data_IF_042359516663
#
_entry.id   IF_042359516663
#
_cell.length_a   1.000
_cell.length_b   1.000
_cell.length_c   1.000
_cell.angle_alpha   90.00
_cell.angle_beta   90.00
_cell.angle_gamma   90.00
#
_symmetry.space_group_name_H-M   'P 1'
#
loop_
_entity.id
_entity.type
_entity.pdbx_description
1 polymer ?
#
# COMPACT_ATOMS: atom_id res chain seq x y z
N UNK A 1 24.70 -61.02 -45.94
CA UNK A 1 24.50 -59.48 -45.96
C UNK A 1 24.56 -59.46 -44.63
N UNK A 2 25.01 -59.62 -42.88
CA UNK A 2 25.71 -59.44 -42.43
C UNK A 2 25.99 -58.20 -42.19
N UNK A 3 25.73 -57.40 -40.91
CA UNK A 3 25.80 -57.59 -39.38
C UNK A 3 25.23 -56.48 -38.70
N UNK A 4 24.69 -56.66 -37.49
CA UNK A 4 25.39 -57.24 -36.39
C UNK A 4 25.59 -56.07 -35.13
N UNK A 5 24.72 -56.24 -33.89
CA UNK A 5 24.60 -55.84 -33.08
C UNK A 5 26.29 -55.85 -32.29
N UNK A 6 26.68 -54.55 -31.32
CA UNK A 6 27.17 -54.80 -29.95
C UNK A 6 27.60 -53.91 -28.65
N UNK A 7 26.89 -53.79 -27.69
CA UNK A 7 26.86 -53.16 -26.66
C UNK A 7 28.17 -52.85 -26.45
N UNK A 8 28.65 -51.97 -25.18
CA UNK A 8 29.68 -51.39 -24.67
C UNK A 8 29.02 -50.76 -23.27
N UNK A 9 28.83 -51.51 -22.17
CA UNK A 9 28.44 -50.78 -20.63
C UNK A 9 29.91 -50.63 -20.15
N UNK A 10 29.60 -49.82 -18.50
CA UNK A 10 30.58 -50.15 -17.94
C UNK A 10 31.83 -49.62 -17.61
N UNK A 11 31.47 -48.58 -16.18
CA UNK A 11 32.84 -48.18 -14.91
C UNK A 11 33.29 -46.56 -15.36
N UNK A 12 32.97 -46.08 -14.30
CA UNK A 12 33.20 -46.18 -12.73
C UNK A 12 34.76 -45.61 -12.00
N UNK A 13 34.48 -44.66 -11.20
CA UNK A 13 35.14 -44.64 -9.98
C UNK A 13 35.99 -43.09 -9.90
N UNK A 14 35.20 -41.59 -9.16
CA UNK A 14 36.16 -41.39 -8.39
C UNK A 14 37.52 -40.98 -8.42
N UNK A 15 38.28 -39.71 -8.17
CA UNK A 15 39.44 -39.69 -7.22
C UNK A 15 39.56 -37.86 -6.94
N UNK A 16 39.25 -37.50 -6.06
CA UNK A 16 39.24 -36.34 -5.13
C UNK A 16 41.05 -36.61 -5.56
N UNK A 17 41.99 -35.32 -5.41
CA UNK A 17 42.79 -34.94 -4.48
C UNK A 17 42.54 -33.20 -3.68
N UNK A 18 42.67 -33.60 -2.41
CA UNK A 18 43.16 -31.69 -2.21
C UNK A 18 44.47 -31.65 -2.64
N UNK A 19 44.34 -29.88 -2.16
CA UNK A 19 45.67 -28.98 -2.29
C UNK A 19 45.58 -28.11 -1.19
N UNK A 20 46.07 -28.21 -0.10
CA UNK A 20 46.69 -27.28 1.23
C UNK A 20 47.30 -26.09 0.25
N UNK A 21 47.20 -25.27 0.90
CA UNK A 21 48.27 -23.98 0.89
C UNK A 21 47.82 -22.89 1.27
N UNK A 22 48.26 -23.08 2.81
CA UNK A 22 49.40 -21.98 3.67
C UNK A 22 48.57 -20.12 3.83
N UNK A 23 49.03 -20.46 5.49
CA UNK A 23 49.13 -19.10 5.73
C UNK A 23 49.77 -18.71 5.49
N UNK A 24 49.70 -17.07 5.71
CA UNK A 24 50.82 -16.12 5.47
C UNK A 24 50.48 -15.22 6.37
N UNK A 25 50.67 -14.68 7.69
CA UNK A 25 50.02 -13.75 8.99
C UNK A 25 50.58 -12.02 8.76
N UNK A 26 49.94 -11.37 8.53
CA UNK A 26 50.53 -10.01 8.83
C UNK A 26 49.80 -9.17 9.50
N UNK A 27 50.31 -9.28 11.26
CA UNK A 27 49.46 -8.74 12.42
C UNK A 27 49.75 -7.30 12.17
N UNK A 28 48.86 -6.14 12.66
CA UNK A 28 49.38 -5.06 13.65
C UNK A 28 48.56 -4.86 14.67
N UNK A 29 49.16 -5.33 16.13
CA UNK A 29 49.12 -5.54 17.67
C UNK A 29 49.06 -3.55 17.33
N UNK A 30 47.45 -3.10 18.34
CA UNK A 30 47.96 -1.93 18.98
C UNK A 30 47.73 -2.40 20.68
N UNK A 31 48.22 -1.66 21.61
CA UNK A 31 47.81 -1.60 22.62
C UNK A 31 46.97 -1.04 23.72
N UNK A 32 46.79 -1.56 24.73
CA UNK A 32 45.35 -0.76 25.22
C UNK A 32 46.02 -0.48 26.78
N UNK A 33 45.30 0.96 27.03
CA UNK A 33 45.23 1.51 28.24
C UNK A 33 44.32 1.84 28.27
N UNK A 34 43.65 1.50 29.81
CA UNK A 34 42.30 1.56 30.70
C UNK A 34 42.67 2.70 31.59
N UNK A 35 41.73 3.06 31.75
CA UNK A 35 41.02 3.74 33.04
C UNK A 35 39.44 3.47 32.72
N UNK A 36 38.92 3.56 34.10
CA UNK A 36 38.12 2.83 35.15
C UNK A 36 36.88 3.67 35.56
N UNK A 37 35.52 3.55 35.60
CA UNK A 37 34.37 3.77 36.14
C UNK A 37 33.58 5.15 35.36
N UNK A 38 31.96 4.80 36.14
CA UNK A 38 31.46 3.72 36.14
C UNK A 38 29.93 3.65 35.09
N UNK A 39 29.06 2.29 35.14
CA UNK A 39 27.88 2.06 34.94
C UNK A 39 26.64 2.92 34.60
N UNK A 40 26.50 3.28 33.91
CA UNK A 40 24.74 3.70 33.58
C UNK A 40 24.43 2.58 32.51
N UNK A 41 23.12 1.85 32.92
CA UNK A 41 22.84 1.01 31.92
C UNK A 41 21.55 2.23 30.90
N UNK A 42 21.86 2.29 29.45
CA UNK A 42 21.41 2.51 28.41
C UNK A 42 20.40 1.56 27.60
N UNK A 43 18.91 1.47 28.45
CA UNK A 43 18.23 0.75 27.59
C UNK A 43 17.83 1.63 26.30
N UNK A 44 18.40 0.84 25.13
CA UNK A 44 18.14 0.87 23.96
C UNK A 44 16.40 1.24 23.48
N UNK A 45 15.54 1.91 23.53
CA UNK A 45 14.50 1.91 22.95
C UNK A 45 15.00 1.84 21.04
N UNK A 46 14.66 1.12 20.41
CA UNK A 46 14.62 1.27 19.08
C UNK A 46 13.47 1.88 18.67
N UNK A 47 13.41 3.34 18.18
CA UNK A 47 11.94 3.69 17.71
C UNK A 47 12.40 3.88 16.34
N UNK A 48 12.12 3.24 15.51
CA UNK A 48 11.98 3.66 13.93
C UNK A 48 11.15 4.90 13.22
N UNK A 49 11.24 5.68 12.96
CA UNK A 49 10.24 6.27 12.33
C UNK A 49 11.27 6.68 11.11
N UNK A 50 11.02 6.06 10.07
CA UNK A 50 11.38 6.59 8.48
C UNK A 50 10.57 7.83 8.16
N UNK A 51 10.54 8.79 7.63
CA UNK A 51 10.24 10.47 7.17
C UNK A 51 9.56 11.34 8.28
N UNK A 52 10.99 12.04 8.91
CA UNK A 52 10.82 13.37 9.36
C UNK A 52 11.86 13.40 10.44
N UNK A 53 13.53 14.35 9.71
CA UNK A 53 14.64 14.12 11.31
C UNK A 53 14.04 15.05 12.18
N UNK A 54 13.43 14.50 13.02
CA UNK A 54 13.15 14.80 14.77
C UNK A 54 14.37 15.26 15.22
N UNK A 55 14.84 15.87 15.69
CA UNK A 55 16.16 15.70 16.37
C UNK A 55 15.73 16.01 18.04
N UNK A 56 16.08 14.80 18.83
CA UNK A 56 15.89 14.72 20.34
C UNK A 56 17.23 15.32 20.74
N UNK A 57 16.82 16.45 21.32
CA UNK A 57 17.46 17.26 22.07
C UNK A 57 17.42 16.99 23.64
N UNK A 58 18.07 16.33 24.44
CA UNK A 58 18.61 16.18 25.79
C UNK A 58 19.27 17.01 26.28
N UNK A 59 17.99 18.41 27.17
CA UNK A 59 18.46 19.43 27.59
C UNK A 59 18.40 19.70 29.28
N UNK A 60 19.07 20.11 30.04
CA UNK A 60 18.99 20.11 31.35
C UNK A 60 17.78 20.66 31.75
N UNK A 61 17.63 20.53 33.40
CA UNK A 61 16.41 20.94 33.78
C UNK A 61 16.38 22.27 34.02
N UNK A 62 15.01 23.00 33.57
CA UNK A 62 14.73 24.84 33.54
C UNK A 62 14.01 24.94 34.30
N UNK A 63 13.95 26.33 34.88
CA UNK A 63 13.43 26.80 35.84
C UNK A 63 11.53 27.27 34.85
N UNK A 64 10.55 27.03 36.14
CA UNK A 64 8.93 27.28 35.98
C UNK A 64 9.04 28.28 34.12
N UNK A 65 9.50 29.51 35.03
CA UNK A 65 9.26 30.47 33.74
C UNK A 65 9.84 30.59 32.00
N UNK A 66 11.01 29.70 32.28
CA UNK A 66 11.43 29.61 31.21
C UNK A 66 10.80 28.35 30.53
N UNK A 67 9.80 26.95 30.99
CA UNK A 67 9.27 26.09 30.66
C UNK A 67 8.10 26.63 29.80
N UNK A 68 7.02 27.71 30.04
CA UNK A 68 6.07 27.76 29.52
C UNK A 68 6.14 28.74 28.16
N UNK A 69 6.98 29.31 28.13
CA UNK A 69 7.82 30.28 26.80
C UNK A 69 8.46 29.04 25.44
N UNK A 70 8.99 28.08 26.06
CA UNK A 70 9.64 27.00 25.38
C UNK A 70 8.36 26.10 24.38
N UNK A 71 7.76 25.85 25.53
CA UNK A 71 6.74 24.62 25.38
C UNK A 71 5.89 25.34 24.45
N UNK A 72 5.56 26.77 23.59
CA UNK A 72 4.52 27.07 23.11
C UNK A 72 5.86 26.99 21.60
N UNK A 73 6.98 27.09 21.59
CA UNK A 73 7.65 27.50 20.38
C UNK A 73 7.82 25.73 19.22
N UNK A 74 8.15 25.15 20.07
CA UNK A 74 8.25 23.58 19.77
C UNK A 74 6.67 23.00 19.39
N UNK A 75 5.88 23.60 20.04
CA UNK A 75 4.18 22.42 19.59
C UNK A 75 4.17 23.29 18.14
N UNK A 76 4.33 24.20 17.82
CA UNK A 76 4.51 24.67 16.71
C UNK A 76 4.93 24.34 15.07
N UNK A 77 5.69 23.69 16.03
CA UNK A 77 6.93 22.59 14.89
C UNK A 77 6.27 21.13 14.79
N UNK A 78 5.19 20.64 15.44
CA UNK A 78 4.75 19.34 15.13
C UNK A 78 5.89 18.23 15.81
N UNK A 79 6.71 18.41 16.90
CA UNK A 79 7.41 17.60 17.44
C UNK A 79 6.82 17.02 18.69
N UNK A 80 6.49 15.94 18.93
CA UNK A 80 6.07 15.17 20.57
C UNK A 80 7.49 15.44 21.38
N UNK A 81 7.22 15.46 22.70
CA UNK A 81 8.17 15.91 23.87
C UNK A 81 7.76 14.94 25.00
N UNK A 82 8.34 14.12 25.27
CA UNK A 82 8.43 12.90 26.25
C UNK A 82 9.40 13.83 27.48
N UNK A 83 8.51 13.91 28.52
CA UNK A 83 8.93 14.37 30.27
C UNK A 83 9.93 13.54 30.88
N UNK A 84 10.96 13.08 30.73
CA UNK A 84 11.36 12.00 31.66
C UNK A 84 11.12 12.26 33.35
N UNK A 85 11.07 13.39 33.43
CA UNK A 85 10.52 13.45 35.16
C UNK A 85 9.18 12.76 35.51
N UNK A 86 8.08 13.07 34.24
CA UNK A 86 6.96 12.46 34.35
C UNK A 86 6.44 11.37 33.69
N UNK A 87 7.22 10.76 32.97
CA UNK A 87 6.85 9.83 31.60
C UNK A 87 5.92 9.73 31.08
N UNK A 88 5.54 11.19 30.75
CA UNK A 88 4.45 11.81 30.06
C UNK A 88 4.67 11.96 28.51
N UNK A 89 4.15 11.53 27.62
CA UNK A 89 4.36 11.95 26.08
C UNK A 89 3.11 13.09 25.61
N UNK A 90 4.21 14.55 25.12
CA UNK A 90 2.91 15.56 25.17
C UNK A 90 2.64 15.78 23.30
N UNK A 91 1.99 14.90 22.60
CA UNK A 91 1.32 15.71 21.32
C UNK A 91 0.19 16.62 21.25
N UNK A 92 0.22 17.86 20.81
CA UNK A 92 -1.07 18.59 20.78
C UNK A 92 -1.21 19.35 21.39
N UNK A 93 -0.68 19.73 22.59
CA UNK A 93 -1.03 21.16 23.60
C UNK A 93 -1.59 21.17 24.12
N UNK A 94 -3.13 20.54 24.71
CA UNK A 94 -3.72 20.93 25.54
C UNK A 94 -4.02 19.85 26.60
N UNK A 95 -4.50 20.83 27.82
CA UNK A 95 -4.07 19.89 29.67
C UNK A 95 -5.95 19.64 29.42
N UNK A 96 -6.59 18.62 28.97
CA UNK A 96 -7.59 17.55 29.65
C UNK A 96 -7.56 17.63 30.99
N UNK A 97 -8.22 18.81 31.80
CA UNK A 97 -7.93 18.43 33.01
C UNK A 97 -9.66 18.04 33.32
N UNK A 98 -9.89 16.38 33.43
CA UNK A 98 -11.08 16.21 33.85
C UNK A 98 -11.55 16.45 35.58
N UNK A 99 -12.20 17.85 35.82
CA UNK A 99 -13.01 18.19 37.18
C UNK A 99 -14.23 17.12 37.30
N UNK A 100 -14.09 16.23 38.11
CA UNK A 100 -15.68 15.88 38.92
C UNK A 100 -16.38 16.53 39.65
N UNK A 101 -17.36 17.00 38.54
CA UNK A 101 -18.90 17.70 38.72
C UNK A 101 -19.55 17.22 40.07
N UNK A 102 -19.13 17.66 40.82
CA UNK A 102 -20.32 17.62 42.38
C UNK A 102 -22.18 17.98 42.00
N UNK A 103 -22.76 16.82 41.38
CA UNK A 103 -24.39 16.81 41.30
C UNK A 103 -24.50 16.79 42.80
N UNK A 104 -24.86 18.52 43.19
CA UNK A 104 -25.84 18.67 44.05
C UNK A 104 -27.12 18.22 44.17
N UNK A 105 -27.23 17.42 45.31
CA UNK A 105 -29.05 16.84 45.81
C UNK A 105 -30.03 17.92 45.71
N UNK A 106 -30.96 17.72 44.88
CA UNK A 106 -32.26 18.65 45.56
C UNK A 106 -33.46 17.32 45.68
N UNK A 107 -33.22 17.20 46.95
CA UNK A 107 -34.84 16.49 47.10
C UNK A 107 -36.05 17.43 47.25
N UNK A 108 -37.48 16.76 47.08
CA UNK A 108 -38.14 17.36 47.36
C UNK A 108 -39.53 15.90 47.31
N UNK A 109 -40.33 15.92 48.43
CA UNK A 109 -40.92 14.94 48.82
C UNK A 109 -42.12 14.67 47.96
N UNK A 110 -43.00 13.50 48.08
CA UNK A 110 -43.77 12.67 47.63
C UNK A 110 -45.38 12.87 48.00
N UNK A 111 -46.52 12.82 47.67
CA UNK A 111 -48.17 13.33 47.82
C UNK A 111 -48.65 12.26 46.69
N UNK A 112 -49.40 11.44 47.39
CA UNK A 112 -50.42 10.88 47.09
C UNK A 112 -51.60 10.98 46.29
N UNK A 113 -51.66 9.71 45.13
CA UNK A 113 -52.85 9.21 44.61
C UNK A 113 -54.22 10.28 44.28
N UNK A 114 -54.63 10.36 42.70
CA UNK A 114 -56.20 9.69 42.17
C UNK A 114 -56.09 9.15 41.36
N UNK A 115 -56.96 8.61 41.57
CA UNK A 115 -58.01 7.66 40.84
C UNK A 115 -58.91 8.21 39.61
N UNK A 116 -58.99 8.08 38.31
CA UNK A 116 -59.79 8.20 37.82
C UNK A 116 -59.00 7.72 35.60
N UNK A 117 -60.45 6.90 35.51
CA UNK A 117 -60.82 6.40 34.35
C UNK A 117 -60.07 7.02 33.02
N UNK A 118 -59.79 6.37 32.00
CA UNK A 118 -59.84 6.52 30.93
C UNK A 118 -60.28 4.96 29.90
N UNK A 119 -61.50 4.67 29.14
CA UNK A 119 -61.62 3.95 28.56
C UNK A 119 -60.76 4.53 26.94
N UNK A 120 -60.25 4.07 26.38
CA UNK A 120 -59.81 4.72 24.84
C UNK A 120 -59.50 3.31 24.34
N UNK A 121 -60.31 3.13 23.41
CA UNK A 121 -60.08 2.09 22.45
C UNK A 121 -58.74 1.75 21.93
N UNK A 122 -58.51 0.16 21.02
CA UNK A 122 -57.45 -0.41 20.83
C UNK A 122 -56.65 1.09 19.91
N UNK A 123 -55.49 0.93 20.26
CA UNK A 123 -54.19 1.39 19.50
C UNK A 123 -53.42 -0.15 19.43
N UNK A 124 -53.32 -0.90 18.55
CA UNK A 124 -52.42 -2.21 18.35
C UNK A 124 -51.32 -0.99 18.75
N UNK A 125 -50.58 -0.48 19.46
CA UNK A 125 -49.25 0.35 18.93
C UNK A 125 -48.20 -0.55 18.30
N UNK A 126 -47.92 -1.35 17.38
CA UNK A 126 -47.18 -2.31 16.88
C UNK A 126 -45.54 -1.39 17.42
N UNK A 127 -45.74 -2.91 18.40
CA UNK A 127 -44.15 -2.69 19.15
C UNK A 127 -43.10 -2.06 17.86
N UNK A 128 -42.15 -1.09 18.35
CA UNK A 128 -41.67 -0.41 16.97
C UNK A 128 -40.50 -1.78 16.96
N UNK A 129 -40.52 -2.34 16.13
CA UNK A 129 -39.42 -3.27 15.51
C UNK A 129 -38.18 -1.88 15.03
N UNK A 130 -37.39 -2.63 15.53
CA UNK A 130 -36.44 -2.05 15.71
C UNK A 130 -35.43 -2.32 14.02
N UNK A 131 -36.07 -1.44 13.10
CA UNK A 131 -35.28 -1.29 12.49
C UNK A 131 -33.47 -0.88 12.34
N UNK A 132 -32.83 -2.08 11.37
CA UNK A 132 -31.38 -2.24 11.59
C UNK A 132 -30.81 -0.70 10.26
N UNK A 133 -29.84 -0.17 11.18
CA UNK A 133 -29.06 0.70 10.39
C UNK A 133 -27.40 -0.31 9.52
N UNK A 134 -26.75 0.54 9.11
CA UNK A 134 -25.25 0.15 8.06
C UNK A 134 -24.56 -1.28 8.77
N UNK A 135 -24.32 -2.05 8.07
CA UNK A 135 -24.19 -3.14 7.78
C UNK A 135 -22.56 -3.38 8.01
N UNK A 136 -21.84 -3.06 6.73
CA UNK A 136 -20.69 -3.16 6.80
C UNK A 136 -19.98 -1.77 5.86
N UNK A 137 -18.60 -1.56 6.44
CA UNK A 137 -17.80 -0.73 5.61
C UNK A 137 -16.82 -1.61 5.38
N UNK A 138 -16.30 -1.58 3.54
CA UNK A 138 -14.85 -2.48 3.06
C UNK A 138 -14.03 -1.75 2.25
N UNK A 139 -13.71 -1.50 1.95
CA UNK A 139 -12.39 -0.55 0.71
C UNK A 139 -12.57 -1.60 -0.37
N UNK A 140 -13.00 -1.14 -1.41
CA UNK A 140 -12.83 -1.90 -2.45
C UNK A 140 -12.26 -2.04 -3.23
N UNK A 141 -10.93 -0.69 -3.51
CA UNK A 141 -9.95 -0.71 -4.21
C UNK A 141 -8.87 0.02 -3.09
N UNK A 142 -7.85 0.44 -3.91
CA UNK A 142 -7.04 1.26 -3.64
C UNK A 142 -7.91 2.86 -3.34
N UNK A 143 -8.38 3.11 -4.28
CA UNK A 143 -9.20 4.19 -4.49
C UNK A 143 -10.31 4.70 -4.15
N UNK A 144 -11.46 3.50 -3.93
CA UNK A 144 -12.55 3.15 -3.53
C UNK A 144 -12.83 2.53 -2.47
N UNK A 145 -13.90 3.22 -1.58
CA UNK A 145 -14.41 2.68 -0.39
C UNK A 145 -16.30 2.39 -0.69
N UNK A 146 -16.97 0.81 -0.51
CA UNK A 146 -17.72 0.42 -0.21
C UNK A 146 -18.74 0.47 1.17
N UNK A 147 -19.99 1.60 0.96
CA UNK A 147 -20.48 1.79 2.51
C UNK A 147 -21.98 0.92 1.76
N UNK A 148 -22.39 -0.05 2.76
CA UNK A 148 -23.48 -1.07 2.70
C UNK A 148 -24.36 -0.87 3.70
N UNK A 149 -25.37 -0.46 3.45
CA UNK A 149 -26.22 -0.19 4.59
C UNK A 149 -27.94 -1.73 4.35
N UNK A 150 -28.21 -2.43 5.34
CA UNK A 150 -29.06 -3.71 5.31
C UNK A 150 -29.85 -2.90 6.20
N UNK A 151 -31.28 -3.16 5.89
CA UNK A 151 -32.61 -2.43 6.33
C UNK A 151 -33.61 -3.61 6.25
N UNK A 152 -34.38 -3.63 7.56
CA UNK A 152 -35.06 -4.58 7.84
C UNK A 152 -36.25 -4.46 8.83
N UNK A 153 -37.48 -5.25 8.89
CA UNK A 153 -38.37 -5.10 9.27
C UNK A 153 -38.77 -3.79 9.10
N UNK A 154 -39.22 -3.04 8.27
CA UNK A 154 -39.67 -2.15 7.24
C UNK A 154 -41.60 -2.79 6.97
N UNK A 155 -42.25 -1.12 6.88
CA UNK A 155 -43.35 -1.36 6.50
C UNK A 155 -43.31 -2.08 4.45
N UNK A 156 -44.70 -2.41 3.95
CA UNK A 156 -44.59 -2.81 2.93
C UNK A 156 -43.85 -2.29 1.71
N UNK A 157 -44.33 -0.69 1.69
CA UNK A 157 -44.58 -0.21 0.30
C UNK A 157 -43.92 1.40 0.50
N UNK A 158 -42.95 1.53 -0.56
CA UNK A 158 -42.76 3.34 -0.20
C UNK A 158 -41.58 3.71 0.86
N UNK A 159 -40.86 2.89 1.73
CA UNK A 159 -40.11 3.18 2.70
C UNK A 159 -38.95 4.09 1.44
N UNK A 160 -38.47 5.13 2.59
CA UNK A 160 -37.55 6.07 2.28
C UNK A 160 -36.13 6.65 3.38
N UNK A 161 -35.16 6.34 3.29
CA UNK A 161 -34.18 6.67 3.78
C UNK A 161 -33.14 7.35 3.81
N UNK A 162 -32.65 8.56 4.21
CA UNK A 162 -32.09 9.20 3.96
C UNK A 162 -30.76 8.98 4.51
N UNK A 163 -29.34 9.32 3.50
CA UNK A 163 -28.07 8.59 3.81
C UNK A 163 -27.17 9.32 3.65
N UNK A 164 -26.49 9.53 4.74
CA UNK A 164 -24.73 10.20 4.42
C UNK A 164 -23.68 9.47 4.66
N UNK A 165 -22.65 10.02 4.33
CA UNK A 165 -20.93 9.50 4.58
C UNK A 165 -20.40 10.50 4.78
N UNK A 166 -19.35 10.62 5.89
CA UNK A 166 -18.34 11.76 6.16
C UNK A 166 -17.01 11.21 6.04
N UNK A 167 -16.09 11.31 5.48
CA UNK A 167 -14.71 10.70 5.77
C UNK A 167 -13.82 11.42 6.14
N UNK A 168 -13.29 11.48 7.47
CA UNK A 168 -12.31 11.91 8.21
C UNK A 168 -12.98 13.67 8.85
N UNK A 169 -14.47 13.47 8.83
CA UNK A 169 -15.38 14.82 9.29
C UNK A 169 -15.72 15.70 7.69
N UNK A 170 -15.20 14.96 6.86
CA UNK A 170 -16.10 15.72 5.53
C UNK A 170 -16.94 15.22 5.25
N UNK A 171 -18.30 15.74 4.86
CA UNK A 171 -19.33 15.43 3.95
C UNK A 171 -18.51 15.04 2.77
N UNK A 172 -18.94 13.43 2.00
CA UNK A 172 -18.81 13.38 0.90
C UNK A 172 -19.86 12.84 -0.17
N UNK A 173 -20.85 12.09 0.49
CA UNK A 173 -22.16 11.90 0.51
C UNK A 173 -23.03 12.08 0.94
N UNK A 174 -24.55 12.33 0.27
CA UNK A 174 -25.68 12.98 0.92
C UNK A 174 -26.69 11.96 -0.52
N UNK A 175 -27.89 10.97 0.30
CA UNK A 175 -28.37 10.74 -0.61
C UNK A 175 -30.13 10.23 0.01
N UNK A 176 -30.81 9.80 -1.06
CA UNK A 176 -31.93 9.31 -0.52
C UNK A 176 -32.10 7.59 -1.06
N UNK A 177 -32.82 6.48 -0.40
CA UNK A 177 -32.60 5.20 -0.74
C UNK A 177 -33.84 4.97 -0.49
N UNK A 178 -34.52 4.35 -1.59
CA UNK A 178 -36.14 3.94 -1.61
C UNK A 178 -36.04 2.33 -1.62
N UNK A 179 -37.09 1.59 -1.11
CA UNK A 179 -37.17 0.72 -1.27
C UNK A 179 -39.04 -0.06 -0.75
N UNK A 180 -39.81 -1.11 -1.45
CA UNK A 180 -40.53 -1.95 -0.86
C UNK A 180 -40.17 -3.10 -0.49
N UNK A 181 -41.49 -3.86 0.30
CA UNK A 181 -40.82 -4.63 1.02
C UNK A 181 -40.16 -4.61 2.67
N UNK A 182 -40.12 -5.85 3.31
CA UNK A 182 -40.05 -5.77 4.66
C UNK A 182 -38.51 -5.36 4.83
N UNK A 183 -37.62 -5.83 3.79
CA UNK A 183 -36.26 -5.02 4.10
C UNK A 183 -35.28 -4.33 2.63
N UNK A 184 -34.47 -3.92 2.76
CA UNK A 184 -33.50 -2.97 1.61
C UNK A 184 -32.60 -3.23 1.57
N UNK A 185 -31.51 -3.17 0.98
CA UNK A 185 -29.69 -3.24 1.18
C UNK A 185 -29.66 -1.96 -0.06
N UNK A 186 -28.80 -1.04 0.65
CA UNK A 186 -28.36 0.16 -0.60
C UNK A 186 -26.75 -0.28 -0.52
N UNK A 187 -25.90 -0.21 -1.35
CA UNK A 187 -24.24 0.06 -1.35
C UNK A 187 -24.18 1.09 -1.86
N UNK A 188 -23.31 1.75 -1.15
CA UNK A 188 -22.45 3.75 -2.17
C UNK A 188 -21.37 3.18 -2.12
N UNK A 189 -20.79 3.34 -3.40
CA UNK A 189 -19.47 3.25 -3.89
C UNK A 189 -18.45 4.84 -3.88
N UNK A 190 -17.67 4.89 -3.12
CA UNK A 190 -16.94 6.72 -2.84
C UNK A 190 -15.57 6.60 -2.99
N UNK A 191 -14.60 7.62 -3.27
CA UNK A 191 -13.25 8.04 -3.92
C UNK A 191 -12.81 8.00 -2.26
N UNK A 192 -11.75 7.21 -2.29
CA UNK A 192 -10.96 7.52 -1.34
C UNK A 192 -9.41 7.35 -1.48
N UNK A 193 -8.87 8.14 -0.77
CA UNK A 193 -7.07 8.11 -0.10
C UNK A 193 -7.27 6.82 -0.36
N UNK A 194 -5.42 5.97 -0.27
CA UNK A 194 -4.85 5.27 0.60
C UNK A 194 -4.92 5.93 1.84
N UNK A 195 -5.31 4.95 3.29
CA UNK A 195 -4.27 5.50 4.07
C UNK A 195 -5.55 4.97 5.66
N UNK A 196 -5.38 5.04 6.83
CA UNK A 196 -5.85 5.57 7.97
C UNK A 196 -7.15 6.61 7.85
N UNK A 197 -8.49 6.12 7.64
CA UNK A 197 -9.45 7.15 7.63
C UNK A 197 -10.71 6.37 8.95
N UNK A 198 -11.40 7.94 9.36
CA UNK A 198 -11.94 7.60 9.85
C UNK A 198 -13.77 7.38 8.87
N UNK A 199 -14.88 6.86 9.28
CA UNK A 199 -15.67 6.84 8.39
C UNK A 199 -16.89 6.82 9.09
N UNK A 200 -18.01 7.57 9.25
CA UNK A 200 -19.09 8.21 9.51
C UNK A 200 -20.32 8.06 8.46
N UNK A 201 -20.79 6.84 9.13
CA UNK A 201 -22.29 6.84 8.28
C UNK A 201 -23.46 7.05 9.09
N UNK A 202 -24.50 7.56 8.37
CA UNK A 202 -26.04 7.94 9.30
C UNK A 202 -26.94 7.44 8.16
N UNK A 203 -27.94 7.03 8.73
CA UNK A 203 -29.21 6.82 8.04
C UNK A 203 -29.82 7.26 8.83
N UNK A 204 -31.40 7.85 8.08
CA UNK A 204 -32.25 8.37 9.15
C UNK A 204 -33.79 8.06 8.20
N UNK A 205 -34.77 7.67 8.97
CA UNK A 205 -35.78 7.48 8.17
C UNK A 205 -37.60 8.03 8.85
N UNK A 206 -38.49 8.37 8.28
CA UNK A 206 -39.21 8.41 8.82
C UNK A 206 -40.52 8.21 7.85
N UNK A 207 -40.97 6.88 7.95
CA UNK A 207 -41.94 6.33 6.68
C UNK A 207 -42.92 5.19 7.49
N UNK A 208 -44.36 5.56 6.83
CA UNK A 208 -45.34 4.63 6.98
C UNK A 208 -45.55 5.01 8.27
N UNK A 209 -45.01 5.36 9.68
CA UNK A 209 -45.73 5.63 10.71
C UNK A 209 -44.47 4.72 11.84
N UNK A 210 -43.47 4.29 10.85
CA UNK A 210 -42.08 3.97 11.72
C UNK A 210 -40.98 5.06 10.83
N UNK A 211 -40.41 5.41 12.58
CA UNK A 211 -39.33 6.65 12.35
C UNK A 211 -37.95 5.65 13.04
N UNK A 212 -36.63 6.08 12.77
CA UNK A 212 -35.74 5.88 13.59
C UNK A 212 -34.41 6.13 13.12
N UNK A 213 -33.57 5.95 13.54
CA UNK A 213 -31.81 6.50 12.93
C UNK A 213 -30.89 5.22 13.01
N UNK A 214 -29.57 5.40 12.61
CA UNK A 214 -28.41 4.69 12.76
C UNK A 214 -27.32 5.70 12.26
N UNK A 215 -26.42 5.89 13.25
CA UNK A 215 -25.48 6.35 13.18
C UNK A 215 -24.39 5.06 14.11
N UNK A 216 -23.27 5.03 12.79
CA UNK A 216 -22.11 4.51 13.32
C UNK A 216 -20.56 4.74 12.83
N UNK A 217 -19.34 4.62 12.97
CA UNK A 217 -18.10 5.60 13.15
C UNK A 217 -17.48 3.43 12.88
N UNK A 218 -16.38 4.03 11.76
CA UNK A 218 -15.29 2.97 11.54
C UNK A 218 -13.90 3.70 11.61
N UNK A 219 -13.35 3.01 12.43
CA UNK A 219 -11.92 3.40 11.92
C UNK A 219 -11.29 2.31 10.48
N UNK A 220 -11.43 2.64 9.48
CA UNK A 220 -10.87 1.47 8.43
C UNK A 220 -9.16 1.92 8.14
N UNK A 221 -8.54 1.02 7.98
CA UNK A 221 -6.85 1.70 7.19
C UNK A 221 -6.97 0.97 5.77
N UNK A 222 -7.76 2.01 4.99
CA UNK A 222 -7.63 1.36 3.32
C UNK A 222 -6.51 0.90 2.63
N UNK A 223 -6.07 0.39 3.14
CA UNK A 223 -4.44 -0.67 2.22
C UNK A 223 -4.27 0.58 1.13
N UNK A 224 -3.53 0.87 0.83
CA UNK A 224 -2.63 0.84 -0.38
C UNK A 224 -3.02 -0.35 -0.87
N UNK A 225 -3.51 -0.74 -2.05
CA UNK A 225 -3.75 -1.79 -2.43
C UNK A 225 -2.26 -2.58 -2.66
N UNK A 226 -2.03 -3.60 -1.61
CA UNK A 226 -0.54 -4.08 -1.57
C UNK A 226 0.03 -4.02 -2.79
N UNK A 227 1.41 -3.40 -2.94
CA UNK A 227 1.61 -3.48 -4.74
C UNK A 227 2.38 -4.80 -5.18
N UNK A 228 1.63 -5.01 -6.16
CA UNK A 228 1.45 -6.17 -6.88
C UNK A 228 3.12 -6.64 -6.49
N UNK A 229 3.25 -7.71 -6.37
CA UNK A 229 4.70 -8.27 -6.15
C UNK A 229 5.32 -8.14 -7.92
N UNK A 230 6.57 -7.52 -8.44
CA UNK A 230 6.92 -7.78 -9.59
C UNK A 230 7.16 -9.14 -10.04
N UNK A 231 6.41 -8.89 -11.00
CA UNK A 231 6.68 -10.14 -11.86
C UNK A 231 7.67 -10.65 -12.84
N UNK A 232 8.05 -11.59 -13.01
CA UNK A 232 9.88 -11.88 -13.93
C UNK A 232 9.55 -11.78 -15.28
N UNK A 233 9.82 -11.35 -16.36
CA UNK A 233 9.39 -11.49 -18.15
C UNK A 233 9.40 -12.86 -18.37
N UNK A 234 9.77 -14.20 -17.42
CA UNK A 234 9.38 -15.01 -17.67
C UNK A 234 8.08 -15.12 -17.34
N UNK A 235 7.06 -14.66 -16.44
CA UNK A 235 5.94 -14.91 -15.81
C UNK A 235 4.99 -14.19 -17.14
N UNK A 236 5.13 -13.42 -17.49
CA UNK A 236 4.60 -12.47 -18.58
C UNK A 236 4.33 -13.17 -19.70
N UNK A 237 5.60 -13.24 -20.42
CA UNK A 237 5.46 -14.46 -21.19
C UNK A 237 4.86 -15.37 -21.12
N UNK A 238 4.60 -15.96 -20.36
CA UNK A 238 3.73 -17.60 -19.94
C UNK A 238 1.96 -17.21 -19.52
N UNK A 239 1.81 -16.01 -19.23
CA UNK A 239 0.34 -15.48 -19.23
C UNK A 239 -0.11 -14.34 -19.73
N UNK A 240 -0.55 -14.85 -21.17
CA UNK A 240 -0.37 -13.64 -22.55
C UNK A 240 -2.13 -13.69 -22.39
N UNK A 241 -3.01 -14.14 -22.04
CA UNK A 241 -4.35 -14.17 -21.99
C UNK A 241 -5.35 -14.39 -20.98
N UNK A 242 -4.73 -15.64 -20.06
CA UNK A 242 -5.36 -16.19 -19.47
C UNK A 242 -4.54 -16.64 -17.96
N UNK A 243 -5.34 -16.40 -16.62
CA UNK A 243 -5.44 -15.65 -15.29
C UNK A 243 -5.50 -14.91 -15.20
N UNK A 244 -4.73 -14.58 -14.22
CA UNK A 244 -4.81 -13.09 -13.75
C UNK A 244 -3.88 -12.77 -12.59
N UNK A 245 -2.73 -11.55 -12.62
CA UNK A 245 -2.23 -11.01 -13.78
C UNK A 245 -1.82 -11.92 -15.28
N UNK A 246 -2.59 -10.98 -16.31
CA UNK A 246 -1.92 -11.27 -17.78
C UNK A 246 -1.23 -10.22 -18.60
N UNK A 247 -0.59 -10.65 -19.69
CA UNK A 247 0.07 -9.39 -20.34
C UNK A 247 -1.01 -8.76 -21.01
N UNK A 248 -2.36 -9.28 -21.47
CA UNK A 248 -3.37 -8.51 -22.32
C UNK A 248 -4.25 -7.58 -21.46
N UNK A 249 -4.60 -7.72 -20.17
CA UNK A 249 -4.84 -6.66 -19.61
C UNK A 249 -3.96 -5.29 -19.42
N UNK A 250 -3.10 -5.40 -19.90
CA UNK A 250 -1.84 -4.58 -19.01
C UNK A 250 -1.39 -3.58 -20.85
N UNK A 251 -1.52 -4.13 -22.05
CA UNK A 251 -1.62 -3.59 -23.34
C UNK A 251 -2.56 -2.75 -23.43
N UNK A 252 -1.99 -2.12 -24.10
CA UNK A 252 -0.69 -1.31 -24.78
C UNK A 252 0.46 -1.07 -23.86
N UNK A 253 1.74 -1.53 -24.45
CA UNK A 253 2.96 -0.91 -23.40
C UNK A 253 4.21 0.07 -24.74
N UNK A 254 4.71 0.79 -24.08
CA UNK A 254 5.68 1.47 -24.73
C UNK A 254 7.25 0.81 -25.21
N UNK A 255 7.94 0.50 -25.73
CA UNK A 255 8.97 0.10 -25.68
C UNK A 255 10.06 1.13 -26.71
N UNK A 256 10.24 2.70 -26.25
CA UNK A 256 10.75 3.97 -26.78
C UNK A 256 10.00 4.13 -28.06
N UNK A 257 10.12 4.49 -29.14
CA UNK A 257 9.09 4.25 -30.11
C UNK A 257 8.43 3.41 -30.65
N UNK A 258 8.77 2.12 -30.10
CA UNK A 258 7.81 0.71 -30.84
C UNK A 258 6.44 0.59 -29.76
N UNK A 259 5.66 0.51 -30.38
CA UNK A 259 4.13 0.36 -29.44
C UNK A 259 4.18 -1.37 -29.66
N UNK A 260 3.43 -1.70 -28.12
CA UNK A 260 3.55 -3.09 -28.06
C UNK A 260 1.64 -3.38 -27.92
N UNK A 261 1.20 -3.33 -28.39
CA UNK A 261 -0.26 -3.36 -28.87
C UNK A 261 -0.82 -4.97 -28.78
N UNK A 262 -0.48 -6.05 -29.14
CA UNK A 262 -0.70 -7.23 -29.16
C UNK A 262 0.08 -8.05 -28.23
N UNK A 263 -0.70 -8.80 -27.80
CA UNK A 263 0.49 -10.33 -27.03
C UNK A 263 1.11 -11.03 -27.55
N UNK A 264 0.98 -11.05 -29.02
CA UNK A 264 2.15 -11.75 -30.08
C UNK A 264 3.35 -10.91 -30.21
N UNK A 265 3.03 -9.41 -30.53
CA UNK A 265 3.89 -8.98 -29.89
C UNK A 265 4.99 -8.43 -28.77
N UNK A 266 4.28 -8.39 -27.64
CA UNK A 266 4.86 -9.13 -26.70
C UNK A 266 5.09 -10.05 -26.29
N UNK A 267 5.04 -11.12 -26.53
CA UNK A 267 5.37 -12.70 -26.63
C UNK A 267 6.60 -12.61 -27.75
N UNK A 268 6.78 -12.36 -28.82
CA UNK A 268 7.59 -12.07 -29.74
C UNK A 268 9.07 -11.08 -28.85
N UNK A 269 8.85 -10.08 -27.89
CA UNK A 269 9.45 -9.09 -27.57
C UNK A 269 10.49 -10.08 -26.37
N UNK A 270 9.68 -10.86 -25.51
CA UNK A 270 10.07 -11.79 -24.65
C UNK A 270 10.94 -12.71 -25.05
N UNK A 271 10.49 -13.79 -25.75
CA UNK A 271 11.81 -14.56 -27.08
C UNK A 271 12.54 -14.10 -27.58
N UNK A 272 12.34 -12.40 -28.06
CA UNK A 272 14.18 -12.25 -28.22
C UNK A 272 15.06 -11.41 -26.81
N UNK A 273 14.78 -11.43 -26.18
CA UNK A 273 15.51 -11.18 -24.96
C UNK A 273 16.84 -11.98 -25.04
N UNK A 274 17.82 -11.64 -25.49
CA UNK A 274 18.85 -12.39 -25.50
C UNK A 274 20.12 -11.16 -25.52
N UNK A 275 20.85 -11.12 -24.79
CA UNK A 275 21.79 -10.12 -24.28
C UNK A 275 23.59 -10.20 -24.84
N UNK A 276 23.41 -11.32 -25.73
CA UNK A 276 24.53 -11.77 -26.62
C UNK A 276 25.34 -10.74 -27.51
N UNK A 277 26.36 -10.00 -27.45
CA UNK A 277 26.78 -9.58 -28.86
C UNK A 277 27.08 -10.51 -30.28
N UNK A 278 27.07 -11.13 -29.98
CA UNK A 278 27.37 -12.26 -31.15
C UNK A 278 25.85 -12.86 -31.79
N UNK A 279 24.69 -12.01 -31.32
CA UNK A 279 23.70 -12.31 -32.14
C UNK A 279 22.88 -11.06 -32.80
N UNK A 280 22.14 -10.87 -33.54
CA UNK A 280 21.21 -9.42 -34.12
C UNK A 280 20.64 -8.68 -32.98
N UNK A 281 20.28 -9.30 -32.15
CA UNK A 281 19.33 -8.81 -31.22
C UNK A 281 20.15 -8.05 -30.22
N UNK A 282 21.16 -8.38 -30.03
CA UNK A 282 22.43 -7.88 -29.54
C UNK A 282 21.74 -6.90 -28.01
N UNK A 283 22.46 -6.18 -26.79
CA UNK A 283 22.10 -6.10 -25.39
C UNK A 283 20.89 -5.16 -25.54
N UNK A 284 20.22 -4.97 -26.52
CA UNK A 284 19.00 -3.97 -27.24
C UNK A 284 17.84 -5.09 -26.58
N UNK A 285 17.55 -6.06 -26.85
CA UNK A 285 16.75 -6.06 -27.14
C UNK A 285 16.28 -7.22 -25.83
N UNK A 286 17.18 -7.82 -24.94
CA UNK A 286 17.31 -8.09 -23.60
C UNK A 286 17.09 -7.03 -23.01
N UNK A 287 16.96 -5.50 -23.09
CA UNK A 287 16.94 -4.39 -22.65
C UNK A 287 15.53 -4.05 -22.70
N UNK A 288 14.72 -4.15 -24.00
CA UNK A 288 13.50 -4.02 -24.17
C UNK A 288 12.40 -5.28 -23.63
N UNK A 289 13.37 -6.56 -23.57
CA UNK A 289 12.56 -7.90 -22.65
C UNK A 289 12.02 -7.19 -20.99
N UNK A 290 13.43 -6.41 -20.50
CA UNK A 290 13.70 -6.25 -18.85
C UNK A 290 12.58 -4.96 -18.90
N UNK A 291 12.10 -4.24 -19.90
CA UNK A 291 11.58 -3.00 -19.97
C UNK A 291 9.94 -3.33 -19.83
N UNK A 292 9.97 -4.33 -21.00
CA UNK A 292 8.20 -4.11 -21.16
C UNK A 292 7.95 -4.91 -19.64
N UNK A 293 8.77 -6.27 -19.23
CA UNK A 293 7.90 -6.54 -17.77
C UNK A 293 7.84 -6.02 -16.56
N UNK A 294 8.84 -4.59 -16.86
CA UNK A 294 8.82 -3.64 -15.50
C UNK A 294 7.47 -2.73 -16.17
N UNK A 295 7.45 -2.36 -17.09
CA UNK A 295 5.89 -1.55 -17.56
C UNK A 295 4.63 -2.06 -17.26
N UNK A 296 4.33 -3.47 -17.26
CA UNK A 296 3.47 -4.66 -17.03
C UNK A 296 3.37 -4.46 -15.74
N UNK A 297 4.33 -4.20 -15.13
CA UNK A 297 4.31 -4.81 -13.75
C UNK A 297 3.80 -3.42 -12.74
N UNK A 298 4.47 -2.21 -13.47
CA UNK A 298 3.83 -0.50 -13.36
C UNK A 298 2.29 -1.12 -13.37
N UNK A 299 1.96 -1.17 -14.34
CA UNK A 299 0.44 -0.98 -14.86
C UNK A 299 -0.57 -2.42 -13.74
N UNK A 300 0.08 -3.13 -13.50
CA UNK A 300 -0.01 -4.29 -12.34
C UNK A 300 -0.29 -3.62 -10.82
N UNK A 301 0.09 -2.34 -10.25
CA UNK A 301 0.06 -1.95 -9.40
C UNK A 301 1.21 -2.45 -8.68
N UNK A 302 2.49 -2.90 -9.24
CA UNK A 302 3.72 -2.95 -8.57
C UNK A 302 4.56 -1.99 -7.79
N UNK A 303 5.18 -1.64 -7.00
CA UNK A 303 6.08 -0.47 -6.58
C UNK A 303 6.46 0.48 -7.40
N UNK A 304 6.44 1.79 -7.55
CA UNK A 304 6.58 2.90 -8.51
C UNK A 304 8.06 3.42 -8.72
N UNK A 305 8.90 2.84 -7.82
CA UNK A 305 10.14 3.07 -7.63
C UNK A 305 10.80 2.91 -8.54
N UNK A 306 10.68 2.34 -9.45
CA UNK A 306 11.29 1.80 -11.40
C UNK A 306 11.03 2.98 -12.19
N UNK A 307 9.81 3.61 -11.98
CA UNK A 307 9.89 4.61 -13.10
C UNK A 307 10.68 5.50 -13.36
N UNK A 308 11.79 5.96 -12.95
CA UNK A 308 12.33 7.00 -13.50
C UNK A 308 13.68 5.94 -14.18
N UNK A 309 13.68 4.96 -14.36
CA UNK A 309 14.49 4.13 -14.60
C UNK A 309 14.24 3.40 -15.77
N UNK A 310 12.49 2.98 -15.73
CA UNK A 310 11.90 2.85 -17.17
C UNK A 310 11.91 3.85 -17.93
N UNK A 311 11.61 5.24 -17.58
CA UNK A 311 11.90 6.63 -18.12
C UNK A 311 13.16 6.56 -19.18
N UNK A 312 14.39 6.25 -18.44
CA UNK A 312 15.33 6.80 -18.58
C UNK A 312 15.68 5.54 -20.44
N UNK A 313 15.29 4.53 -19.65
CA UNK A 313 15.25 3.43 -20.64
C UNK A 313 14.07 3.29 -21.93
N UNK A 314 13.37 4.08 -21.87
CA UNK A 314 12.38 3.98 -22.88
C UNK A 314 12.84 5.45 -23.56
N UNK A 315 13.38 6.34 -23.19
CA UNK A 315 14.09 7.23 -23.83
C UNK A 315 15.22 6.96 -24.39
N UNK A 316 16.28 6.36 -24.30
CA UNK A 316 17.49 5.93 -24.98
C UNK A 316 16.98 5.15 -25.72
N UNK A 317 15.77 3.81 -25.79
CA UNK A 317 15.03 3.39 -26.51
C UNK A 317 14.49 4.29 -27.95
N UNK A 318 14.32 5.18 -27.72
CA UNK A 318 13.74 5.95 -28.55
C UNK A 318 14.86 6.82 -29.31
N UNK A 319 15.77 6.59 -29.09
CA UNK A 319 17.52 7.24 -29.73
C UNK A 319 17.78 8.74 -29.18
N UNK A 320 17.60 8.74 -28.11
CA UNK A 320 17.40 9.67 -27.03
C UNK A 320 18.93 9.44 -26.34
N UNK A 321 19.79 10.72 -26.19
CA UNK A 321 20.97 10.83 -25.31
C UNK A 321 20.97 10.75 -24.34
N UNK A 322 21.21 9.83 -23.18
CA UNK A 322 21.28 9.20 -21.94
C UNK A 322 22.57 9.27 -21.36
N UNK A 323 22.82 10.10 -19.97
CA UNK A 323 24.22 10.02 -19.27
C UNK A 323 25.65 9.98 -20.69
N UNK A 324 25.28 10.70 -21.94
CA UNK A 324 26.17 11.20 -23.00
C UNK A 324 26.15 10.29 -23.59
N UNK A 325 25.33 9.36 -23.70
CA UNK A 325 25.41 8.23 -24.52
C UNK A 325 24.70 7.82 -25.45
N UNK A 326 24.69 8.09 -26.75
CA UNK A 326 23.61 8.41 -27.75
C UNK A 326 22.68 6.64 -28.04
N UNK A 327 21.75 7.07 -27.55
CA UNK A 327 20.74 6.35 -27.93
C UNK A 327 20.32 5.35 -28.97
N UNK A 328 19.73 4.25 -28.83
CA UNK A 328 19.28 3.17 -30.05
C UNK A 328 18.26 2.65 -30.31
N UNK A 329 17.84 3.32 -31.50
CA UNK A 329 16.34 3.25 -31.74
C UNK A 329 15.57 1.75 -31.39
N UNK A 330 14.88 1.54 -30.95
CA UNK A 330 14.20 0.05 -30.93
C UNK A 330 13.03 0.07 -31.99
N UNK A 331 13.22 -0.78 -32.88
CA UNK A 331 12.70 -0.76 -34.11
C UNK A 331 11.74 -2.29 -33.90
N UNK A 332 11.74 -3.07 -33.01
CA UNK A 332 10.97 -4.14 -32.43
C UNK A 332 11.89 -5.55 -32.50
N UNK A 333 11.36 -6.68 -32.14
CA UNK A 333 12.02 -8.37 -31.91
C UNK A 333 12.67 -8.75 -32.77
N UNK A 334 12.02 -8.27 -34.42
CA UNK A 334 12.68 -8.83 -35.58
C UNK A 334 13.72 -8.15 -35.92
N UNK A 335 14.15 -7.06 -35.60
CA UNK A 335 15.12 -5.92 -35.79
C UNK A 335 16.78 -6.54 -35.94
N UNK A 336 17.42 -5.90 -36.42
CA UNK A 336 19.36 -6.55 -37.18
C UNK A 336 19.45 -5.17 -35.88
N UNK A 337 20.47 -5.23 -35.00
CA UNK A 337 21.34 -4.18 -33.92
C UNK A 337 22.56 -3.74 -34.07
N UNK A 338 23.32 -3.08 -34.11
CA UNK A 338 24.70 -2.69 -34.10
C UNK A 338 24.81 -1.57 -33.02
N UNK A 339 25.35 -1.99 -31.87
CA UNK A 339 25.44 -1.30 -30.50
C UNK A 339 26.87 -0.74 -31.11
N UNK A 340 27.40 0.47 -30.83
CA UNK A 340 28.52 0.35 -30.29
C UNK A 340 29.13 -0.07 -28.93
N UNK A 341 30.56 0.20 -28.13
CA UNK A 341 30.43 -0.34 -27.30
C UNK A 341 30.12 0.19 -26.11
N UNK A 342 30.17 1.47 -26.15
CA UNK A 342 29.08 2.53 -25.42
C UNK A 342 27.56 2.67 -25.18
N UNK A 343 27.03 2.30 -25.92
CA UNK A 343 25.51 1.85 -26.43
C UNK A 343 25.05 0.39 -25.58
N UNK A 344 26.27 -0.43 -25.75
CA UNK A 344 26.19 -1.99 -25.28
C UNK A 344 26.33 -1.73 -23.64
N UNK A 345 27.44 -0.99 -23.66
CA UNK A 345 27.45 -0.56 -21.88
C UNK A 345 25.92 -0.29 -21.01
N UNK A 346 25.81 0.66 -21.49
CA UNK A 346 24.33 1.60 -21.33
C UNK A 346 23.09 0.80 -21.11
N UNK A 347 23.00 -0.11 -22.00
CA UNK A 347 21.95 -1.40 -22.52
C UNK A 347 21.64 -1.89 -21.34
N UNK A 348 23.10 -2.67 -21.06
CA UNK A 348 23.35 -3.52 -19.95
C UNK A 348 23.37 -3.03 -18.50
N UNK A 349 23.95 -1.62 -18.12
CA UNK A 349 23.37 -0.72 -17.06
C UNK A 349 21.88 -0.41 -16.51
N UNK A 350 21.37 -0.43 -17.44
CA UNK A 350 20.11 0.02 -17.70
C UNK A 350 19.23 -1.20 -17.13
N UNK A 351 19.32 -2.84 -17.99
CA UNK A 351 18.95 -3.46 -18.18
C UNK A 351 19.24 -4.26 -16.40
N UNK A 352 20.18 -4.32 -16.10
CA UNK A 352 20.79 -4.66 -14.50
C UNK A 352 19.84 -4.47 -13.61
N UNK A 353 19.40 -3.01 -13.62
CA UNK A 353 18.66 -2.22 -12.65
C UNK A 353 17.26 -2.78 -12.97
N UNK A 354 16.40 -2.96 -14.03
CA UNK A 354 15.26 -3.53 -14.32
C UNK A 354 15.05 -4.87 -13.95
N UNK A 355 16.31 -5.97 -13.93
CA UNK A 355 15.93 -7.13 -13.45
C UNK A 355 16.14 -7.30 -12.08
N UNK A 356 16.82 -6.27 -11.12
CA UNK A 356 16.72 -6.10 -9.77
C UNK A 356 15.08 -5.93 -9.25
N UNK A 357 14.43 -4.90 -10.18
CA UNK A 357 13.47 -4.87 -9.83
C UNK A 357 12.21 -6.08 -10.10
N UNK A 358 12.76 -6.60 -11.44
CA UNK A 358 11.78 -7.76 -11.69
C UNK A 358 12.16 -9.15 -11.13
N UNK A 359 13.32 -9.34 -10.67
CA UNK A 359 13.14 -10.28 -9.93
C UNK A 359 12.94 -10.37 -8.61
N UNK A 360 13.18 -9.64 -7.76
CA UNK A 360 13.39 -9.04 -6.25
C UNK A 360 12.86 -8.43 -5.60
N UNK A 361 11.68 -7.48 -6.52
CA UNK A 361 11.04 -5.86 -6.01
C UNK A 361 11.97 -5.01 -5.48
N UNK A 362 13.42 -5.32 -6.05
CA UNK A 362 14.11 -4.38 -5.25
C UNK A 362 14.37 -3.07 -6.27
N UNK A 363 14.28 -1.80 -5.70
CA UNK A 363 14.70 -0.74 -6.38
C UNK A 363 15.86 -0.34 -6.48
N UNK A 364 16.47 0.48 -7.43
CA UNK A 364 17.44 1.43 -7.63
C UNK A 364 18.81 1.94 -6.89
#
# INVERSE_FOLDING_TARGET
MLLGLRNGLDDSSTVVPALLGTLAAAGRSWKAEGAHRPKTRNLRLSAVCRDFPCLVRVGNPLTDEAREGRIRSDAERGCAMFDEASGQLWVDGSPDILKPEQRRSVGLRPLLAFVLALGIAGLTASSASAAKGPSTVECASSSALAVTWTFSEFPAENNTIKESIKVDGVLIYKGEFTFNGASGTNTVTISIAPGPHEIKVHAGWVTNGVGGESDRKFIVECSQAQPSAPLTPGYWKNHLSSGSPNTQQYLPQSIGSYRVETTEQASAIFRAMNCASSTPQNAISCLAGQLLASELNLANGSPSCIAPVVATANSWLSGNTEDGVPGALYAGPSANYTLTQAQRNEAIALKKQLVRYNSKGECP
#
